data_IF_664165868255
#
_entry.id   IF_664165868255
#
_cell.length_a   1.000
_cell.length_b   1.000
_cell.length_c   1.000
_cell.angle_alpha   90.00
_cell.angle_beta   90.00
_cell.angle_gamma   90.00
#
_symmetry.space_group_name_H-M   'P 1'
#
loop_
_entity.id
_entity.type
_entity.pdbx_description
1 polymer ?
#
# COMPACT_ATOMS: atom_id res chain seq x y z
N UNK A 1 -48.30 12.90 -36.74
CA UNK A 1 -47.97 14.12 -36.78
C UNK A 1 -48.70 14.74 -35.44
N UNK A 2 -47.51 15.23 -34.50
CA UNK A 2 -48.35 15.90 -33.02
C UNK A 2 -47.34 17.24 -33.30
N UNK A 3 -47.94 18.58 -33.04
CA UNK A 3 -47.39 19.51 -33.35
C UNK A 3 -46.59 19.88 -32.02
N UNK A 4 -45.36 20.45 -32.16
CA UNK A 4 -44.89 21.21 -30.65
C UNK A 4 -44.90 22.16 -30.82
N UNK A 5 -45.85 23.24 -29.88
CA UNK A 5 -46.26 24.16 -29.60
C UNK A 5 -44.89 25.10 -28.78
N UNK A 6 -44.37 26.38 -29.69
CA UNK A 6 -43.19 27.03 -28.79
C UNK A 6 -43.78 27.99 -28.39
N UNK A 7 -43.66 28.17 -26.72
CA UNK A 7 -43.69 29.19 -26.24
C UNK A 7 -42.34 30.19 -25.76
N UNK A 8 -42.78 31.57 -26.44
CA UNK A 8 -41.27 32.19 -26.31
C UNK A 8 -42.08 33.24 -25.05
N UNK A 9 -41.41 32.92 -24.00
CA UNK A 9 -41.09 34.14 -22.90
C UNK A 9 -40.14 34.97 -23.17
N UNK A 10 -40.19 36.24 -23.32
CA UNK A 10 -39.76 37.31 -23.50
C UNK A 10 -39.56 37.63 -22.05
N UNK A 11 -38.37 37.92 -20.96
CA UNK A 11 -38.07 38.34 -19.99
C UNK A 11 -37.69 39.53 -20.01
N UNK A 12 -37.97 40.61 -19.80
CA UNK A 12 -37.25 42.24 -19.98
C UNK A 12 -36.91 42.35 -18.72
N UNK A 13 -35.27 42.17 -18.36
CA UNK A 13 -34.44 42.40 -17.10
C UNK A 13 -33.94 44.12 -17.23
N UNK A 14 -34.94 44.52 -16.24
CA UNK A 14 -34.13 46.08 -16.16
C UNK A 14 -32.73 46.02 -15.70
N UNK A 15 -32.16 47.07 -16.24
CA UNK A 15 -30.65 47.16 -15.68
C UNK A 15 -30.70 47.86 -14.22
N UNK A 16 -30.98 48.16 -13.33
CA UNK A 16 -30.01 48.89 -12.26
C UNK A 16 -28.65 49.07 -11.86
N UNK A 17 -28.41 49.72 -12.30
CA UNK A 17 -26.43 49.94 -12.35
C UNK A 17 -26.62 50.76 -10.71
N UNK A 18 -26.21 49.83 -9.83
CA UNK A 18 -25.39 49.79 -8.64
C UNK A 18 -24.12 50.48 -8.69
N UNK A 19 -23.78 51.84 -8.53
CA UNK A 19 -22.35 51.89 -8.49
C UNK A 19 -21.83 51.86 -7.10
N UNK A 20 -20.95 50.43 -6.85
CA UNK A 20 -21.10 50.23 -5.49
C UNK A 20 -19.38 50.63 -5.64
N UNK A 21 -18.92 51.76 -5.03
CA UNK A 21 -17.73 52.09 -4.64
C UNK A 21 -16.54 50.50 -4.29
N UNK A 22 -16.14 50.41 -5.27
CA UNK A 22 -14.80 50.02 -4.73
C UNK A 22 -13.75 50.29 -3.59
N UNK A 23 -13.96 49.47 -2.59
CA UNK A 23 -12.86 49.45 -1.41
C UNK A 23 -12.23 49.00 -2.21
N UNK A 24 -10.31 49.29 -1.96
CA UNK A 24 -9.28 48.66 -2.42
C UNK A 24 -9.70 47.61 -1.60
N UNK A 25 -8.78 46.66 -2.15
CA UNK A 25 -8.77 45.19 -2.06
C UNK A 25 -7.23 44.78 -1.41
N UNK A 26 -7.75 44.98 -0.08
CA UNK A 26 -6.59 44.55 1.37
C UNK A 26 -5.95 43.14 0.55
N UNK A 27 -4.94 43.25 0.46
CA UNK A 27 -4.14 41.93 0.24
C UNK A 27 -4.33 41.24 1.43
N UNK A 28 -5.33 40.17 0.74
CA UNK A 28 -5.66 39.20 1.75
C UNK A 28 -3.74 37.85 1.88
N UNK A 29 -3.19 38.29 3.23
CA UNK A 29 -2.48 37.79 3.46
C UNK A 29 -3.45 36.16 3.74
N UNK A 30 -2.57 35.86 3.02
CA UNK A 30 -3.04 34.31 2.95
C UNK A 30 -2.25 33.43 4.47
N UNK A 31 -2.61 33.73 5.46
CA UNK A 31 -1.77 33.15 6.39
C UNK A 31 -2.08 31.23 6.40
N UNK A 32 -0.91 30.99 5.51
CA UNK A 32 -0.99 29.49 5.50
C UNK A 32 -0.92 28.85 6.38
N UNK A 33 -2.28 27.58 7.46
CA UNK A 33 -2.69 27.57 7.96
C UNK A 33 -1.03 27.03 8.65
N UNK A 34 -0.43 27.01 9.83
CA UNK A 34 0.96 26.41 10.25
C UNK A 34 0.88 24.66 10.27
N UNK A 35 -0.22 24.35 10.27
CA UNK A 35 -0.77 22.35 10.41
C UNK A 35 -0.24 22.15 8.96
N UNK A 36 -1.33 23.20 8.06
CA UNK A 36 -0.55 22.59 6.64
C UNK A 36 0.69 22.77 6.43
N UNK A 37 1.54 23.84 6.83
CA UNK A 37 2.85 23.87 6.43
C UNK A 37 3.79 22.74 7.11
N UNK A 38 3.42 22.58 8.43
CA UNK A 38 3.90 21.47 9.00
C UNK A 38 3.39 19.71 8.26
N UNK A 39 2.49 19.51 7.94
CA UNK A 39 2.37 18.65 6.91
C UNK A 39 2.94 18.88 5.59
N UNK A 40 3.49 19.82 5.01
CA UNK A 40 4.18 19.51 4.03
C UNK A 40 5.54 19.60 4.28
N UNK A 41 6.06 19.91 5.09
CA UNK A 41 7.17 19.65 5.20
C UNK A 41 7.37 18.10 5.96
N UNK A 42 6.58 17.49 7.04
CA UNK A 42 6.83 15.84 7.24
C UNK A 42 7.05 15.60 5.88
N UNK A 43 5.75 15.48 4.94
CA UNK A 43 5.45 14.51 3.61
C UNK A 43 7.13 14.75 2.61
N UNK A 44 7.61 16.38 2.61
CA UNK A 44 8.95 16.32 1.77
C UNK A 44 10.06 15.49 2.57
N UNK A 45 10.35 15.52 3.90
CA UNK A 45 11.09 15.08 4.91
C UNK A 45 10.98 13.44 4.67
N UNK A 46 10.00 12.99 4.32
CA UNK A 46 9.64 11.43 4.04
C UNK A 46 10.29 10.47 2.83
N UNK A 47 10.20 11.81 1.47
CA UNK A 47 11.19 11.50 0.40
C UNK A 47 12.42 12.41 0.34
N UNK A 48 13.22 12.54 1.95
CA UNK A 48 14.79 12.93 1.75
C UNK A 48 14.69 14.37 0.79
N UNK A 49 13.44 15.19 0.53
CA UNK A 49 13.74 16.58 -0.04
C UNK A 49 13.82 17.75 0.89
N UNK A 50 15.24 18.62 0.75
CA UNK A 50 15.18 19.44 1.84
C UNK A 50 13.86 20.45 1.91
N UNK A 51 13.50 21.04 3.24
CA UNK A 51 12.57 22.18 3.45
C UNK A 51 12.58 23.34 2.46
N UNK A 52 13.65 23.47 2.14
CA UNK A 52 13.90 24.92 0.99
C UNK A 52 13.62 24.48 -0.61
N UNK A 53 13.90 22.81 -0.57
CA UNK A 53 13.45 22.64 -1.57
C UNK A 53 11.60 22.41 -1.94
N UNK A 54 10.66 22.03 -0.71
CA UNK A 54 9.73 21.37 -0.71
C UNK A 54 8.64 22.62 -1.18
N UNK A 55 8.54 23.15 -2.50
CA UNK A 55 7.44 24.02 -2.89
C UNK A 55 6.09 23.20 -2.86
N UNK A 56 4.63 24.13 -2.86
CA UNK A 56 2.96 23.30 -2.87
C UNK A 56 3.40 22.25 -3.92
N UNK A 57 4.10 22.32 -5.03
CA UNK A 57 3.85 21.67 -6.51
C UNK A 57 4.82 20.59 -6.16
N UNK A 58 5.77 20.08 -5.62
CA UNK A 58 6.39 18.88 -4.96
C UNK A 58 5.55 18.38 -3.97
N UNK A 59 5.22 19.00 -3.23
CA UNK A 59 4.36 18.15 -1.98
C UNK A 59 3.20 18.07 -2.78
N UNK A 60 2.51 18.69 -3.48
CA UNK A 60 1.42 18.05 -4.29
C UNK A 60 1.43 16.45 -5.35
N UNK A 61 2.40 16.63 -5.46
CA UNK A 61 3.05 15.58 -6.64
C UNK A 61 3.59 14.31 -5.47
N UNK A 62 4.34 14.50 -4.45
CA UNK A 62 4.37 13.56 -3.83
C UNK A 62 3.54 12.78 -2.70
N UNK A 63 2.17 13.77 -2.03
CA UNK A 63 1.01 13.45 -1.91
C UNK A 63 0.05 12.44 -3.18
N UNK A 64 0.57 12.63 -4.23
CA UNK A 64 -0.24 11.89 -5.51
C UNK A 64 0.37 10.71 -5.37
N UNK A 65 2.02 10.72 -5.06
CA UNK A 65 2.36 9.55 -5.31
C UNK A 65 2.06 8.48 -4.41
N UNK A 66 1.83 9.32 -2.96
CA UNK A 66 1.65 8.56 -1.71
C UNK A 66 0.23 7.70 -2.14
N UNK A 67 -1.02 8.80 -2.70
CA UNK A 67 -1.78 7.69 -2.56
C UNK A 67 -2.12 7.29 -3.63
N UNK A 68 -1.32 7.19 -4.87
CA UNK A 68 -1.29 6.13 -5.56
C UNK A 68 -1.69 4.62 -5.50
N UNK A 69 -2.63 4.28 -6.05
CA UNK A 69 -3.07 2.68 -6.08
C UNK A 69 -2.25 1.84 -6.04
N UNK A 70 -1.57 1.22 -5.10
CA UNK A 70 -0.57 -0.27 -5.50
C UNK A 70 -0.96 -0.97 -6.47
N UNK A 71 0.17 -1.46 -7.25
CA UNK A 71 -0.56 -2.31 -8.53
C UNK A 71 -0.45 -3.65 -7.43
N UNK A 72 -1.56 -4.33 -8.62
CA UNK A 72 -2.08 -5.34 -8.24
C UNK A 72 -1.13 -6.49 -7.07
N UNK A 73 -0.12 -6.86 -7.79
CA UNK A 73 0.54 -7.79 -7.03
C UNK A 73 1.47 -7.12 -5.71
N UNK A 74 1.39 -5.85 -6.04
CA UNK A 74 1.88 -5.52 -4.03
C UNK A 74 0.53 -5.13 -3.86
N UNK A 75 -0.31 -5.33 -4.00
CA UNK A 75 -1.61 -5.31 -2.81
C UNK A 75 -1.98 -6.66 -2.75
N UNK A 76 -1.97 -7.63 -3.26
CA UNK A 76 -1.81 -9.16 -2.84
C UNK A 76 -1.02 -9.54 -1.83
N UNK A 77 0.57 -9.12 -2.26
CA UNK A 77 1.62 -9.46 -0.80
C UNK A 77 1.25 -8.54 0.20
N UNK A 78 0.52 -7.53 -0.18
CA UNK A 78 0.77 -6.74 1.05
C UNK A 78 -0.18 -7.23 2.11
N UNK A 79 -1.58 -7.05 1.68
CA UNK A 79 -2.56 -8.09 2.01
C UNK A 79 -2.41 -9.26 3.07
N UNK A 80 -1.56 -10.16 1.94
CA UNK A 80 -1.01 -11.79 2.77
C UNK A 80 0.37 -10.96 3.64
N UNK A 81 0.90 -10.21 4.06
CA UNK A 81 1.68 -10.09 4.71
C UNK A 81 1.03 -9.23 5.79
N UNK A 82 -0.04 -8.21 6.08
CA UNK A 82 -0.49 -7.72 6.96
C UNK A 82 -1.39 -8.62 8.00
N UNK A 83 -2.35 -9.88 7.03
CA UNK A 83 -3.03 -10.42 7.91
C UNK A 83 -2.01 -11.79 8.17
N UNK A 84 -1.00 -12.31 8.06
CA UNK A 84 0.05 -12.88 8.66
C UNK A 84 0.61 -11.90 9.96
N UNK A 85 0.64 -10.59 9.85
CA UNK A 85 1.71 -9.98 11.21
C UNK A 85 -0.13 -10.35 11.79
N UNK A 86 -0.66 -10.14 11.51
CA UNK A 86 -1.99 -10.25 12.70
C UNK A 86 -1.53 -11.48 13.86
N UNK A 87 -1.26 -12.75 13.10
CA UNK A 87 -0.99 -13.94 13.43
C UNK A 87 0.69 -14.12 14.48
N UNK A 88 1.52 -12.87 14.46
CA UNK A 88 2.57 -13.00 15.34
C UNK A 88 2.48 -12.56 16.45
N UNK A 89 2.86 -13.07 17.61
CA UNK A 89 2.75 -12.63 19.08
C UNK A 89 3.34 -11.26 18.94
N UNK A 90 4.30 -11.36 18.57
CA UNK A 90 5.22 -9.85 18.91
C UNK A 90 4.64 -9.03 17.02
N UNK A 91 4.06 -8.68 16.26
CA UNK A 91 3.69 -7.89 15.09
C UNK A 91 4.47 -6.96 14.83
N UNK A 92 4.99 -6.04 15.72
CA UNK A 92 6.01 -5.56 15.31
C UNK A 92 7.60 -5.43 15.38
N UNK A 93 7.61 -6.85 15.54
CA UNK A 93 9.30 -7.34 15.06
C UNK A 93 8.96 -8.01 14.01
N UNK A 94 7.77 -8.05 13.16
CA UNK A 94 7.88 -8.60 11.52
C UNK A 94 8.75 -7.63 10.92
N UNK A 95 9.44 -8.89 9.80
CA UNK A 95 10.39 -8.25 8.76
C UNK A 95 9.96 -9.09 7.86
N UNK A 96 9.87 -8.66 6.54
CA UNK A 96 9.25 -9.12 5.55
C UNK A 96 10.71 -9.31 4.28
N UNK A 97 11.10 -10.11 4.40
CA UNK A 97 12.64 -10.85 3.73
C UNK A 97 12.26 -11.12 1.84
N UNK A 98 11.40 -11.64 1.85
CA UNK A 98 10.96 -12.34 0.58
C UNK A 98 9.31 -11.75 0.36
N UNK A 99 8.92 -11.29 -0.60
CA UNK A 99 7.32 -11.01 -0.87
C UNK A 99 7.28 -10.98 -2.41
N UNK A 100 7.17 -12.45 -2.94
CA UNK A 100 7.40 -13.06 -4.00
C UNK A 100 5.50 -13.36 -4.70
N UNK A 101 5.05 -12.57 -6.43
CA UNK A 101 3.98 -13.14 -6.66
C UNK A 101 4.44 -13.86 -7.60
N UNK A 102 3.74 -15.00 -7.93
CA UNK A 102 3.95 -15.63 -9.23
C UNK A 102 2.77 -15.48 -10.15
N UNK A 103 3.31 -16.23 -11.38
CA UNK A 103 2.32 -15.85 -12.48
C UNK A 103 0.34 -16.40 -12.28
N UNK A 104 0.67 -17.01 -11.56
CA UNK A 104 -0.77 -17.54 -11.00
C UNK A 104 -1.22 -16.64 -10.01
N UNK A 105 -0.84 -16.12 -9.84
CA UNK A 105 -1.24 -14.71 -8.43
C UNK A 105 -1.06 -15.65 -7.12
N UNK A 106 -0.58 -16.59 -6.69
CA UNK A 106 -0.09 -17.17 -5.34
C UNK A 106 1.48 -16.09 -4.70
N UNK A 107 1.01 -15.76 -3.60
CA UNK A 107 2.14 -14.89 -3.01
C UNK A 107 3.18 -16.07 -2.25
N UNK A 108 4.45 -16.17 -1.90
CA UNK A 108 5.33 -16.72 -1.86
C UNK A 108 5.96 -15.69 -0.81
N UNK A 109 5.59 -15.58 0.31
CA UNK A 109 6.10 -14.58 1.84
C UNK A 109 7.77 -15.76 2.66
N UNK A 110 8.65 -14.56 2.46
CA UNK A 110 9.42 -15.37 3.66
C UNK A 110 9.58 -14.13 4.44
N UNK A 111 9.21 -14.50 5.91
CA UNK A 111 8.74 -13.48 6.90
C UNK A 111 9.65 -13.66 8.28
N UNK A 112 10.44 -12.74 8.31
CA UNK A 112 11.50 -13.33 10.35
C UNK A 112 10.73 -12.20 11.45
N UNK A 113 10.88 -12.65 12.12
CA UNK A 113 10.04 -12.06 13.41
C UNK A 113 10.12 -12.81 14.89
N UNK A 114 10.34 -12.04 15.55
CA UNK A 114 10.40 -13.03 17.47
C UNK A 114 9.33 -13.60 17.33
N UNK A 115 9.74 -14.94 17.91
CA UNK A 115 9.11 -16.17 18.81
C UNK A 115 8.79 -15.60 20.51
N UNK A 116 7.73 -16.42 20.91
CA UNK A 116 7.30 -15.79 22.26
C UNK A 116 8.67 -16.06 23.16
N UNK A 117 9.79 -16.00 22.79
CA UNK A 117 10.75 -16.82 24.06
C UNK A 117 11.94 -15.26 23.38
N UNK A 118 11.32 -14.20 22.19
CA UNK A 118 12.05 -13.53 21.85
C UNK A 118 13.33 -13.50 20.75
N UNK A 119 13.54 -15.25 20.63
CA UNK A 119 14.71 -15.32 19.23
C UNK A 119 14.01 -15.24 17.89
N UNK A 120 14.74 -14.70 17.13
CA UNK A 120 14.66 -14.60 15.93
C UNK A 120 14.00 -15.65 15.01
N UNK A 121 13.00 -15.65 14.28
CA UNK A 121 12.73 -16.81 13.81
C UNK A 121 12.47 -16.60 11.94
N UNK A 122 12.63 -17.23 10.87
CA UNK A 122 12.40 -17.02 9.85
C UNK A 122 11.16 -18.10 9.49
N UNK A 123 9.99 -17.73 8.73
CA UNK A 123 8.90 -18.41 8.18
C UNK A 123 8.38 -18.07 6.49
N UNK A 124 8.64 -19.17 6.28
CA UNK A 124 8.32 -19.27 4.49
C UNK A 124 6.85 -19.90 4.24
N UNK A 125 5.91 -18.74 3.83
CA UNK A 125 4.58 -19.56 3.84
C UNK A 125 3.66 -18.89 2.18
N UNK A 126 2.83 -19.41 2.14
CA UNK A 126 2.19 -19.22 0.71
C UNK A 126 0.75 -18.53 1.25
N UNK A 127 0.78 -17.81 0.26
CA UNK A 127 -1.04 -17.11 -0.29
C UNK A 127 -1.09 -17.34 -1.13
N UNK A 128 -1.95 -18.30 -1.27
CA UNK A 128 -2.95 -18.42 -2.76
C UNK A 128 -3.77 -17.37 -3.23
N UNK A 129 -3.76 -17.27 -4.56
CA UNK A 129 -5.03 -16.62 -5.76
C UNK A 129 -6.05 -16.42 -4.83
N UNK A 130 -6.28 -17.61 -4.38
CA UNK A 130 -7.75 -18.39 -3.92
C UNK A 130 -7.79 -17.73 -2.55
N UNK A 131 -7.12 -16.84 -2.09
CA UNK A 131 -7.25 -16.13 -0.45
C UNK A 131 -6.88 -17.40 0.75
N UNK A 132 -6.37 -18.14 0.69
CA UNK A 132 -5.84 -19.34 1.58
C UNK A 132 -4.63 -19.50 1.69
N UNK A 133 -4.29 -20.06 3.05
CA UNK A 133 -2.93 -19.95 3.33
C UNK A 133 -3.26 -21.53 3.28
N UNK A 134 -2.08 -21.93 2.53
CA UNK A 134 -1.58 -23.41 2.33
C UNK A 134 -0.69 -24.44 3.62
N UNK A 135 -0.18 -23.09 4.20
CA UNK A 135 0.47 -23.87 5.74
C UNK A 135 -0.37 -22.53 6.71
N UNK A 136 -0.86 -23.07 7.24
CA UNK A 136 -1.72 -23.07 8.61
C UNK A 136 -0.57 -23.42 9.46
N UNK A 137 0.04 -24.43 9.43
CA UNK A 137 1.19 -25.28 10.24
C UNK A 137 1.60 -24.29 10.86
N UNK A 138 1.59 -23.66 12.32
CA UNK A 138 2.14 -22.32 12.69
C UNK A 138 3.56 -22.52 12.80
N UNK A 139 4.09 -21.74 13.32
CA UNK A 139 5.43 -21.29 13.98
C UNK A 139 6.00 -22.43 14.90
N UNK A 140 5.38 -23.34 15.31
CA UNK A 140 5.08 -24.55 15.49
C UNK A 140 5.09 -25.58 14.94
N UNK A 141 5.80 -25.66 14.20
CA UNK A 141 5.65 -27.01 13.33
C UNK A 141 5.62 -28.60 14.48
N UNK A 142 5.05 -28.68 15.03
CA UNK A 142 5.14 -29.58 15.17
C UNK A 142 6.46 -31.18 15.24
N UNK A 143 6.79 -31.54 16.30
CA UNK A 143 8.35 -32.13 15.75
C UNK A 143 7.67 -33.71 14.83
N UNK A 144 6.61 -33.80 15.11
CA UNK A 144 5.58 -34.80 14.40
C UNK A 144 5.55 -34.77 13.23
N UNK A 145 5.15 -32.99 12.46
CA UNK A 145 5.60 -32.63 11.30
C UNK A 145 6.85 -33.11 10.24
N UNK A 146 7.41 -32.58 11.04
CA UNK A 146 9.05 -32.59 10.71
C UNK A 146 9.38 -34.15 9.78
N UNK A 147 8.76 -35.30 10.88
CA UNK A 147 8.59 -36.77 10.42
C UNK A 147 7.97 -37.33 9.08
N UNK A 148 7.07 -36.61 8.76
CA UNK A 148 6.05 -36.77 7.80
C UNK A 148 6.32 -36.28 6.52
N UNK A 149 7.64 -35.46 6.44
CA UNK A 149 8.41 -35.14 5.01
C UNK A 149 7.03 -34.30 4.11
N UNK A 150 6.12 -33.44 5.04
CA UNK A 150 5.03 -32.55 4.52
C UNK A 150 5.28 -30.86 5.25
N UNK A 151 6.43 -30.56 5.53
CA UNK A 151 6.43 -29.25 5.87
C UNK A 151 6.31 -28.27 5.59
N UNK A 152 6.42 -27.00 5.78
CA UNK A 152 5.86 -25.33 5.26
C UNK A 152 7.10 -25.08 3.64
N UNK A 153 8.07 -25.91 4.47
CA UNK A 153 9.28 -25.82 3.48
C UNK A 153 8.87 -26.60 2.18
N UNK A 154 8.33 -27.67 2.33
CA UNK A 154 8.33 -28.59 1.24
C UNK A 154 6.83 -27.75 0.44
N UNK A 155 5.82 -27.04 0.96
CA UNK A 155 5.01 -26.65 0.20
C UNK A 155 4.99 -25.51 -0.68
N UNK A 156 6.43 -24.85 0.12
CA UNK A 156 6.92 -22.90 -0.09
C UNK A 156 7.86 -23.46 -1.66
N UNK A 157 8.72 -24.69 -1.50
CA UNK A 157 9.14 -24.88 -2.64
C UNK A 157 8.08 -25.06 -3.89
N UNK A 158 7.25 -26.24 -3.73
CA UNK A 158 6.80 -26.96 -4.35
C UNK A 158 5.56 -25.70 -5.05
N UNK A 159 5.15 -24.67 -4.33
CA UNK A 159 4.32 -23.45 -5.16
C UNK A 159 5.22 -22.63 -5.86
N UNK A 160 6.33 -22.23 -5.19
CA UNK A 160 7.26 -20.61 -5.24
C UNK A 160 8.51 -20.65 -5.90
N UNK A 161 8.84 -21.93 -5.78
CA UNK A 161 10.15 -22.87 -6.79
C UNK A 161 10.37 -23.79 -7.71
N UNK A 162 11.22 -23.55 -8.37
CA UNK A 162 11.40 -24.73 -9.65
C UNK A 162 12.95 -25.55 -8.96
N UNK A 163 12.87 -26.68 -8.96
CA UNK A 163 14.26 -27.27 -8.81
C UNK A 163 14.36 -28.10 -7.18
N UNK A 164 15.04 -28.89 -7.17
CA UNK A 164 14.79 -29.43 -5.89
C UNK A 164 16.54 -29.39 -4.94
N UNK A 165 17.51 -29.55 -5.94
CA UNK A 165 18.75 -29.09 -5.29
C UNK A 165 19.18 -27.96 -5.39
N UNK A 166 18.67 -26.63 -6.16
CA UNK A 166 18.86 -25.20 -6.26
C UNK A 166 17.72 -24.45 -6.79
N UNK A 167 16.67 -24.56 -5.56
CA UNK A 167 15.31 -23.97 -5.49
C UNK A 167 15.46 -22.29 -6.54
N UNK A 168 14.84 -22.11 -7.38
CA UNK A 168 14.95 -21.00 -8.01
C UNK A 168 13.18 -20.34 -8.01
N UNK A 169 13.30 -19.36 -7.67
CA UNK A 169 11.58 -18.84 -7.54
C UNK A 169 10.93 -18.86 -9.23
N UNK A 170 9.64 -19.47 -9.62
CA UNK A 170 8.97 -19.44 -10.57
C UNK A 170 9.03 -18.28 -10.92
N UNK A 171 8.67 -18.17 -12.42
CA UNK A 171 8.28 -17.03 -13.03
C UNK A 171 7.36 -15.82 -12.27
N UNK A 172 7.40 -14.96 -11.69
CA UNK A 172 6.60 -13.90 -11.81
C UNK A 172 7.62 -12.74 -11.08
N UNK A 173 6.82 -11.99 -10.11
CA UNK A 173 6.94 -10.30 -9.81
C UNK A 173 7.89 -9.97 -7.85
N UNK A 174 8.89 -9.89 -8.06
CA UNK A 174 9.08 -9.75 -6.64
C UNK A 174 9.09 -8.18 -6.76
N UNK A 175 7.45 -8.22 -4.99
CA UNK A 175 7.44 -7.06 -4.64
C UNK A 175 7.72 -6.40 -3.54
N UNK A 176 8.93 -6.72 -3.04
CA UNK A 176 9.57 -7.21 -1.26
C UNK A 176 9.48 -5.70 -0.88
N UNK A 177 10.57 -4.82 -1.96
CA UNK A 177 10.59 -3.60 -1.39
C UNK A 177 9.65 -2.72 -1.32
N UNK A 178 8.45 -2.36 -2.21
CA UNK A 178 7.28 -2.31 -2.33
C UNK A 178 6.26 -2.51 -1.24
N UNK A 179 6.49 -3.78 -0.78
CA UNK A 179 5.58 -4.06 0.43
C UNK A 179 6.43 -3.83 1.63
N UNK A 180 7.50 -3.60 1.75
CA UNK A 180 7.97 -3.09 2.47
C UNK A 180 8.28 -1.71 3.09
N UNK A 181 8.10 -1.14 2.19
CA UNK A 181 7.71 0.50 1.83
C UNK A 181 6.37 0.84 2.17
N UNK A 182 5.18 0.03 1.60
CA UNK A 182 4.29 0.30 2.07
C UNK A 182 3.66 -0.48 3.82
N UNK A 183 4.42 -1.36 4.23
CA UNK A 183 4.16 -1.36 5.77
C UNK A 183 4.83 -0.51 6.44
N UNK A 184 5.48 0.20 6.28
CA UNK A 184 6.34 1.80 7.13
C UNK A 184 5.17 2.75 6.63
N UNK A 185 4.77 2.71 5.78
CA UNK A 185 3.77 4.02 4.92
C UNK A 185 2.52 3.73 6.05
N UNK A 186 2.15 2.46 6.44
CA UNK A 186 1.18 2.62 6.92
C UNK A 186 -0.19 1.94 6.33
N UNK A 187 0.16 1.74 4.69
CA UNK A 187 -0.99 1.47 3.90
C UNK A 187 -2.20 0.51 4.35
#
# INVERSE_FOLDING_TARGET
MRQIKTALFLLLVSLTAIAQNAAPAQPQSQTQDASALEAQYKTCAKHYIPAEKCTPEIYQQLKDKDNAPLDPNTAAALRAAKEYQTKLKNPDSMQVHTAYVTEKGDVCLEIGGQNGMGGQTVSRVVYTSKGRWLDEGGFFGSWDQQNRGNGSVDRWLGVCTKGNFHPKLLPGTDVTEKVNQALKDGK
#
